data_IF_255529272960
#
_entry.id   IF_255529272960
#
_cell.length_a   1.000
_cell.length_b   1.000
_cell.length_c   1.000
_cell.angle_alpha   90.00
_cell.angle_beta   90.00
_cell.angle_gamma   90.00
#
_symmetry.space_group_name_H-M   'P 1'
#
loop_
_entity.id
_entity.type
_entity.pdbx_description
1 polymer ?
#
# COMPACT_ATOMS: atom_id res chain seq x y z
N UNK A 1 0.87 11.30 2.28
CA UNK A 1 -0.48 11.90 1.44
C UNK A 1 -1.13 10.27 0.70
N UNK A 2 -2.18 9.82 0.32
CA UNK A 2 -2.68 8.94 -0.05
C UNK A 2 -3.77 9.05 -1.39
N UNK A 3 -3.84 7.99 -2.39
CA UNK A 3 -4.54 8.29 -3.21
C UNK A 3 -5.29 7.17 -3.15
N UNK A 4 -6.01 6.76 -3.82
CA UNK A 4 -7.59 6.08 -3.32
C UNK A 4 -8.63 6.33 -4.88
N UNK A 5 -8.87 5.19 -5.71
CA UNK A 5 -9.91 4.98 -6.81
C UNK A 5 -9.72 3.91 -7.47
N UNK A 6 -11.06 3.58 -8.39
CA UNK A 6 -10.72 2.08 -8.80
C UNK A 6 -9.91 0.79 -8.47
N UNK A 7 -10.31 0.53 -7.73
CA UNK A 7 -9.59 -1.11 -6.53
C UNK A 7 -7.50 -0.59 -6.34
N UNK A 8 -7.56 0.93 -6.42
CA UNK A 8 -5.87 1.03 -5.65
C UNK A 8 -6.44 2.16 -4.49
N UNK A 9 -5.26 1.81 -3.47
CA UNK A 9 -5.20 2.53 -2.39
C UNK A 9 -3.38 2.56 -2.40
N UNK A 10 -3.02 3.69 -2.25
CA UNK A 10 -1.64 3.78 -2.25
C UNK A 10 -1.22 5.23 -1.13
N UNK A 11 -0.09 4.73 -0.17
CA UNK A 11 0.78 6.04 0.77
C UNK A 11 1.92 6.31 -0.03
N UNK A 12 1.91 7.53 -0.33
CA UNK A 12 3.15 8.18 -0.63
C UNK A 12 3.57 9.24 0.49
N UNK A 13 5.29 9.32 0.55
CA UNK A 13 5.82 10.22 1.51
C UNK A 13 6.73 10.97 0.74
N UNK A 14 6.76 11.99 0.72
CA UNK A 14 7.79 13.28 0.42
C UNK A 14 8.90 13.60 1.44
N UNK A 15 9.84 13.37 0.82
CA UNK A 15 10.99 13.74 1.68
C UNK A 15 12.20 14.28 1.28
N UNK A 16 13.15 14.78 1.63
CA UNK A 16 14.28 15.01 0.97
C UNK A 16 14.87 14.29 0.57
N UNK A 17 15.96 14.56 -0.73
CA UNK A 17 17.27 14.03 -1.09
C UNK A 17 17.71 12.93 -0.76
N UNK A 18 18.25 11.98 -0.87
CA UNK A 18 19.15 11.06 -0.01
C UNK A 18 17.47 10.36 0.88
N UNK A 19 16.81 10.30 1.48
CA UNK A 19 15.54 9.58 2.49
C UNK A 19 15.64 8.51 1.78
N UNK A 20 15.58 7.87 0.34
CA UNK A 20 15.51 6.14 -0.32
C UNK A 20 16.73 5.94 -0.20
N UNK A 21 18.20 6.57 0.11
CA UNK A 21 19.06 5.92 0.33
C UNK A 21 19.05 5.88 1.81
N UNK A 22 18.76 6.54 2.94
CA UNK A 22 19.14 6.15 3.85
C UNK A 22 17.61 4.98 4.90
N UNK A 23 16.72 5.04 3.79
CA UNK A 23 15.86 4.42 4.44
C UNK A 23 15.81 3.14 4.12
N UNK A 24 16.47 2.64 2.84
CA UNK A 24 17.09 1.58 2.30
C UNK A 24 18.12 0.99 3.19
N UNK A 25 18.58 1.97 3.31
CA UNK A 25 19.99 0.77 4.28
C UNK A 25 19.69 0.89 5.61
N UNK A 26 19.11 1.72 6.10
CA UNK A 26 19.47 2.02 7.59
C UNK A 26 17.78 1.30 8.53
N UNK A 27 16.64 1.34 7.65
CA UNK A 27 15.46 1.08 8.16
C UNK A 27 14.63 -0.39 8.09
N UNK A 28 14.85 -0.56 6.31
CA UNK A 28 14.93 -1.76 5.81
C UNK A 28 15.82 -2.94 5.49
N UNK A 29 17.19 -2.35 5.64
CA UNK A 29 17.98 -2.83 4.64
C UNK A 29 17.94 -3.75 3.29
N UNK A 30 17.13 -3.00 3.04
CA UNK A 30 17.31 -3.06 1.42
C UNK A 30 18.40 -2.94 0.45
N UNK A 31 18.30 -3.71 -0.86
CA UNK A 31 19.34 -3.37 -1.56
C UNK A 31 18.82 -3.08 -2.87
N UNK A 32 19.53 -1.94 -3.40
CA UNK A 32 19.02 -1.39 -5.10
C UNK A 32 18.97 -2.62 -6.11
N UNK A 33 17.71 -2.76 -6.64
CA UNK A 33 17.64 -4.07 -7.30
C UNK A 33 16.88 -3.32 -8.69
N UNK A 34 16.97 -2.18 -8.78
CA UNK A 34 16.20 -1.82 -10.33
C UNK A 34 16.46 0.33 -9.94
N UNK A 35 16.48 0.58 -11.42
CA UNK A 35 16.24 1.62 -12.00
C UNK A 35 15.40 1.57 -13.06
N UNK A 36 14.57 2.85 -13.46
CA UNK A 36 13.44 3.14 -14.56
C UNK A 36 13.24 4.59 -14.69
N UNK A 37 13.02 4.89 -15.66
CA UNK A 37 12.42 6.33 -16.12
C UNK A 37 10.86 6.44 -15.80
N UNK A 38 10.76 7.53 -15.20
CA UNK A 38 9.06 7.78 -15.65
C UNK A 38 9.17 9.23 -16.30
N UNK A 39 8.09 9.69 -16.99
CA UNK A 39 9.11 10.86 -17.60
C UNK A 39 10.22 11.49 -17.63
N UNK A 40 10.50 12.89 -16.75
CA UNK A 40 11.75 13.07 -16.42
C UNK A 40 12.57 12.86 -15.39
N UNK A 41 11.63 11.73 -14.48
CA UNK A 41 12.60 11.22 -13.38
C UNK A 41 13.08 10.07 -13.32
N UNK A 42 13.82 9.71 -12.18
CA UNK A 42 14.20 8.64 -12.18
C UNK A 42 13.44 7.60 -11.03
N UNK A 43 12.71 6.75 -11.23
CA UNK A 43 12.20 5.60 -10.17
C UNK A 43 13.43 5.01 -10.18
N UNK A 44 13.70 4.31 -8.17
CA UNK A 44 14.26 3.67 -7.52
C UNK A 44 13.58 3.05 -6.83
N UNK A 45 14.07 1.44 -7.00
CA UNK A 45 13.80 0.59 -6.51
C UNK A 45 14.52 -0.44 -5.50
N UNK A 46 14.47 -0.51 -4.32
CA UNK A 46 15.41 -1.32 -3.38
C UNK A 46 14.16 -2.52 -3.01
N UNK A 47 15.05 -3.55 -2.65
CA UNK A 47 14.24 -4.54 -1.94
C UNK A 47 14.87 -5.29 -0.83
N UNK A 48 14.33 -6.08 0.09
CA UNK A 48 14.65 -7.00 0.96
C UNK A 48 15.32 -7.76 0.58
N UNK A 49 16.27 -9.09 1.12
CA UNK A 49 16.85 -10.04 1.12
C UNK A 49 15.77 -10.93 0.35
N UNK A 50 15.09 -10.65 1.52
CA UNK A 50 13.70 -11.83 1.78
C UNK A 50 12.62 -11.70 1.00
N UNK A 51 12.57 -10.27 0.05
CA UNK A 51 11.64 -9.92 -0.94
C UNK A 51 10.55 -9.48 -0.20
N UNK A 52 10.42 -9.36 0.90
CA UNK A 52 8.96 -8.77 2.08
C UNK A 52 8.81 -7.45 1.87
N UNK A 53 9.79 -6.81 1.53
CA UNK A 53 9.61 -5.26 1.69
C UNK A 53 10.30 -4.77 0.18
N UNK A 54 9.34 -3.76 -0.42
CA UNK A 54 10.05 -2.89 -1.60
C UNK A 54 9.85 -1.51 -0.89
N UNK A 55 11.23 -0.87 -1.30
CA UNK A 55 10.84 0.27 -1.22
C UNK A 55 10.99 1.28 -3.10
N UNK A 56 10.25 1.96 -3.21
CA UNK A 56 10.40 2.47 -4.40
C UNK A 56 10.21 3.95 -4.22
N UNK A 57 11.19 4.73 -4.81
CA UNK A 57 11.30 6.31 -5.01
C UNK A 57 11.30 7.28 -6.38
N UNK A 58 10.71 7.83 -6.30
CA UNK A 58 10.79 9.24 -7.55
C UNK A 58 11.56 9.91 -7.18
N UNK A 59 12.71 10.45 -8.06
CA UNK A 59 13.74 10.83 -7.56
C UNK A 59 13.43 12.27 -8.34
N UNK A 60 13.23 13.26 -7.58
CA UNK A 60 13.20 15.19 -7.83
C UNK A 60 14.82 15.39 -8.11
N UNK A 61 14.44 16.71 -7.92
CA UNK A 61 15.54 17.72 -7.71
C UNK A 61 16.07 18.21 -6.33
N UNK A 62 15.02 18.35 -5.62
CA UNK A 62 15.08 18.72 -4.28
C UNK A 62 14.41 17.75 -3.35
N UNK A 63 13.38 17.65 -3.67
CA UNK A 63 12.82 15.88 -2.69
C UNK A 63 12.76 14.67 -3.36
N UNK A 64 12.19 13.67 -2.70
CA UNK A 64 11.66 12.67 -3.43
C UNK A 64 10.42 12.12 -2.95
N UNK A 65 9.89 11.52 -3.73
CA UNK A 65 8.50 11.12 -3.43
C UNK A 65 8.89 9.35 -3.23
N UNK A 66 8.75 8.61 -2.06
CA UNK A 66 8.71 7.40 -1.55
C UNK A 66 7.13 6.62 -1.31
N UNK A 67 7.39 5.41 -1.68
CA UNK A 67 6.56 4.56 -1.13
C UNK A 67 6.76 3.33 -0.74
N UNK A 68 6.41 2.42 0.11
CA UNK A 68 6.68 1.26 0.84
C UNK A 68 5.71 -0.15 0.15
N UNK A 69 6.09 -0.83 0.06
CA UNK A 69 5.48 -2.30 -0.10
C UNK A 69 5.68 -3.30 0.43
N UNK A 70 4.63 -3.37 1.18
CA UNK A 70 4.59 -4.32 2.60
C UNK A 70 4.26 -5.77 1.64
N UNK A 71 4.88 -6.44 1.02
CA UNK A 71 4.11 -8.14 0.45
C UNK A 71 5.47 -8.30 -0.47
N UNK A 72 5.95 -8.82 -1.47
CA UNK A 72 6.44 -9.72 -2.18
C UNK A 72 6.31 -8.37 -3.55
N UNK A 73 7.81 -8.18 -3.54
CA UNK A 73 7.93 -6.72 -4.19
C UNK A 73 7.26 -6.63 -5.83
N UNK A 74 6.03 -5.95 -5.65
CA UNK A 74 5.73 -5.83 -7.13
C UNK A 74 6.79 -5.70 -8.86
N UNK A 75 5.85 -5.99 -9.44
CA UNK A 75 7.18 -5.71 -10.63
C UNK A 75 7.25 -4.77 -10.89
N UNK A 76 8.57 -4.68 -11.37
CA UNK A 76 9.15 -3.20 -11.65
C UNK A 76 8.20 -2.66 -12.54
N UNK A 77 7.71 -3.47 -13.67
CA UNK A 77 6.97 -2.26 -14.24
C UNK A 77 5.01 -1.79 -13.59
N UNK A 78 4.96 -2.51 -12.27
CA UNK A 78 3.71 -1.95 -11.71
C UNK A 78 4.00 -1.00 -10.96
N UNK A 79 5.27 -0.80 -10.44
CA UNK A 79 6.10 0.69 -9.78
C UNK A 79 5.80 1.58 -10.52
N UNK A 80 6.60 1.23 -11.88
CA UNK A 80 6.62 2.89 -13.03
C UNK A 80 5.34 2.96 -13.13
N UNK A 81 4.26 2.36 -13.08
CA UNK A 81 2.95 2.37 -13.77
C UNK A 81 2.44 3.22 -12.80
N UNK A 82 2.18 2.72 -11.03
CA UNK A 82 2.12 3.77 -10.42
C UNK A 82 2.45 5.17 -10.42
N UNK A 83 3.91 5.07 -10.58
CA UNK A 83 4.57 6.78 -10.40
C UNK A 83 4.03 7.81 -11.98
N UNK A 84 3.90 7.09 -13.03
CA UNK A 84 3.66 7.56 -14.31
C UNK A 84 2.44 8.23 -14.09
N UNK A 85 1.09 7.89 -13.62
CA UNK A 85 -0.29 8.29 -13.12
C UNK A 85 -0.36 9.85 -12.35
N UNK A 86 0.54 9.80 -11.84
CA UNK A 86 1.14 11.47 -11.26
C UNK A 86 1.32 12.64 -11.46
N UNK A 87 0.99 13.90 -11.08
CA UNK A 87 1.85 15.26 -11.95
C UNK A 87 2.32 15.20 -10.45
N UNK A 88 3.82 15.34 -10.87
CA UNK A 88 4.77 16.04 -9.47
C UNK A 88 5.35 16.88 -10.07
N UNK A 89 5.27 17.96 -8.99
CA UNK A 89 5.90 19.41 -9.32
C UNK A 89 7.30 19.65 -8.20
N UNK A 90 8.05 19.51 -8.20
CA UNK A 90 9.22 19.63 -7.17
C UNK A 90 9.99 21.22 -7.40
N UNK A 91 9.78 21.79 -6.29
CA UNK A 91 9.98 22.70 -5.99
C UNK A 91 11.05 23.37 -4.50
N UNK A 92 11.77 23.85 -4.55
CA UNK A 92 12.80 23.79 -2.88
C UNK A 92 12.22 24.07 -1.74
N UNK A 93 11.04 24.93 -1.31
CA UNK A 93 10.18 24.34 -0.34
C UNK A 93 9.14 23.62 -0.33
N UNK A 94 9.37 22.35 -1.10
CA UNK A 94 8.19 21.20 -1.09
C UNK A 94 7.84 20.65 -2.38
N UNK A 95 7.28 19.46 -2.82
CA UNK A 95 7.12 18.89 -3.34
C UNK A 95 5.31 18.36 -3.56
N UNK A 96 4.81 19.01 -4.41
CA UNK A 96 3.82 18.85 -4.77
C UNK A 96 3.41 17.45 -5.86
N UNK A 97 2.26 17.31 -5.18
CA UNK A 97 2.12 15.51 -5.98
C UNK A 97 0.38 15.45 -6.26
N UNK A 98 0.23 15.26 -7.45
CA UNK A 98 -1.50 14.78 -7.76
C UNK A 98 -1.45 13.73 -8.53
N UNK A 99 -2.74 13.19 -8.58
CA UNK A 99 -2.83 12.78 -9.75
C UNK A 99 -3.60 13.14 -10.64
N UNK A 100 -2.79 12.90 -12.43
CA UNK A 100 -3.62 13.19 -13.39
C UNK A 100 -5.13 12.66 -13.43
N UNK A 101 -5.78 14.05 -14.04
CA UNK A 101 -6.86 14.23 -14.07
C UNK A 101 -8.24 13.20 -14.44
N UNK A 102 -7.21 12.64 -15.30
CA UNK A 102 -7.88 11.20 -16.61
C UNK A 102 -8.04 9.99 -15.85
N UNK A 103 -7.02 9.86 -14.35
CA UNK A 103 -6.92 8.64 -13.31
C UNK A 103 -8.13 8.46 -12.98
N UNK A 104 -9.02 9.42 -12.58
CA UNK A 104 -9.83 9.25 -11.53
C UNK A 104 -9.56 9.04 -10.08
N UNK A 105 -8.63 9.23 -9.86
CA UNK A 105 -7.95 8.99 -8.04
C UNK A 105 -8.05 10.31 -7.63
N UNK A 106 -8.57 10.10 -6.52
CA UNK A 106 -8.77 11.01 -5.49
C UNK A 106 -7.27 11.37 -4.64
N UNK A 107 -7.08 12.33 -3.85
CA UNK A 107 -6.10 12.47 -2.79
C UNK A 107 -7.15 12.49 -1.16
N UNK A 108 -6.68 11.33 -1.06
CA UNK A 108 -7.07 11.18 0.60
C UNK A 108 -5.86 11.70 1.71
N UNK A 109 -6.31 12.43 2.67
CA UNK A 109 -5.53 13.10 3.83
C UNK A 109 -5.44 11.95 4.50
N UNK A 110 -6.40 10.63 4.67
CA UNK A 110 -6.42 9.98 6.26
C UNK A 110 -6.40 8.50 6.05
N UNK A 111 -5.61 8.25 6.53
CA UNK A 111 -5.35 6.57 6.44
C UNK A 111 -4.90 6.13 7.84
N UNK A 112 -5.72 5.43 9.09
CA UNK A 112 -5.31 4.53 9.64
C UNK A 112 -4.50 3.61 10.00
N UNK A 113 -3.08 3.94 9.48
CA UNK A 113 -2.51 2.13 9.24
C UNK A 113 -1.91 1.16 10.77
N UNK A 114 -1.83 0.58 10.94
CA UNK A 114 -1.68 -0.31 12.48
C UNK A 114 -0.77 -1.34 11.71
N UNK A 115 0.44 -1.22 12.23
CA UNK A 115 1.46 -2.53 11.88
C UNK A 115 2.13 -3.07 13.37
N UNK A 116 1.63 -4.60 13.04
CA UNK A 116 1.25 -5.27 14.59
C UNK A 116 3.13 -5.56 14.73
N UNK A 117 3.69 -6.14 15.64
CA UNK A 117 5.34 -6.27 15.76
C UNK A 117 5.36 -7.85 14.51
N UNK A 118 4.79 -8.55 14.46
CA UNK A 118 4.82 -9.45 13.00
C UNK A 118 4.49 -8.83 11.72
N UNK A 119 4.53 -7.78 11.46
CA UNK A 119 4.12 -6.96 10.14
C UNK A 119 2.71 -7.22 9.81
N UNK A 120 1.75 -7.81 10.37
CA UNK A 120 0.70 -7.51 9.99
C UNK A 120 -0.09 -5.95 10.25
N UNK A 121 -0.84 -5.93 8.89
CA UNK A 121 -1.17 -4.57 8.45
C UNK A 121 -2.17 -4.71 8.33
N UNK A 122 -3.04 -3.54 9.05
CA UNK A 122 -4.22 -2.96 9.12
C UNK A 122 -4.39 -1.71 8.39
N UNK A 123 -5.30 -1.50 7.36
CA UNK A 123 -5.09 0.29 6.94
C UNK A 123 -6.81 0.45 6.49
N UNK A 124 -7.20 1.13 6.89
CA UNK A 124 -8.40 2.05 7.06
C UNK A 124 -8.15 2.85 6.06
N UNK A 125 -9.29 3.08 5.18
CA UNK A 125 -9.18 4.37 4.41
C UNK A 125 -10.16 5.65 5.15
N UNK A 126 -9.92 6.80 4.86
CA UNK A 126 -10.91 7.90 5.49
C UNK A 126 -12.22 7.68 5.39
N UNK A 127 -13.61 7.83 5.89
CA UNK A 127 -14.38 7.77 5.44
C UNK A 127 -15.23 8.06 4.43
N UNK A 128 -15.24 9.47 3.94
CA UNK A 128 -15.11 9.57 2.54
C UNK A 128 -14.50 8.96 1.31
N UNK A 129 -14.02 8.07 1.53
CA UNK A 129 -13.28 6.86 0.45
C UNK A 129 -13.68 5.78 0.80
N UNK A 130 -14.40 5.24 1.80
CA UNK A 130 -15.10 4.17 2.20
C UNK A 130 -15.46 3.26 1.08
N UNK A 131 -16.58 3.91 0.45
CA UNK A 131 -17.87 3.55 -0.24
C UNK A 131 -16.82 3.57 -1.86
N UNK A 132 -15.58 3.68 -1.59
CA UNK A 132 -15.20 3.68 -3.24
C UNK A 132 -13.91 2.84 -3.41
N UNK A 133 -14.00 1.91 -2.28
CA UNK A 133 -13.45 0.18 -2.57
C UNK A 133 -13.55 -0.40 -1.66
N UNK A 134 -15.31 0.02 -2.11
CA UNK A 134 -15.88 -1.55 -1.59
C UNK A 134 -16.41 -2.10 -3.35
N UNK A 135 -15.88 -3.59 -3.11
CA UNK A 135 -16.32 -4.54 -4.55
C UNK A 135 -17.66 -4.43 -4.68
N UNK A 136 -18.38 -4.14 -6.48
CA UNK A 136 -19.44 -4.36 -6.49
C UNK A 136 -20.29 -5.56 -6.00
N UNK A 137 -19.13 -6.20 -6.40
CA UNK A 137 -19.86 -7.66 -6.21
C UNK A 137 -19.83 -8.19 -4.71
N UNK A 138 -21.28 -8.96 -4.10
CA UNK A 138 -21.00 -9.25 -2.71
C UNK A 138 -19.67 -9.95 -2.07
N UNK A 139 -19.16 -10.36 -1.02
CA UNK A 139 -18.36 -10.65 -0.37
C UNK A 139 -18.67 -12.08 0.08
N UNK A 140 -17.44 -12.63 1.15
CA UNK A 140 -18.04 -13.60 1.93
C UNK A 140 -18.63 -12.83 3.66
N UNK A 141 -19.52 -13.22 3.73
CA UNK A 141 -20.42 -13.10 4.94
C UNK A 141 -19.30 -13.30 6.11
N UNK A 142 -19.45 -12.11 7.43
CA UNK A 142 -19.00 -12.15 7.78
C UNK A 142 -19.81 -12.05 9.50
N UNK A 143 -19.45 -12.15 10.51
CA UNK A 143 -20.02 -11.54 12.25
C UNK A 143 -20.32 -10.19 11.83
N UNK A 144 -19.43 -9.51 11.15
CA UNK A 144 -19.74 -7.69 11.11
C UNK A 144 -20.39 -7.40 10.22
N UNK A 145 -19.43 -8.22 9.44
CA UNK A 145 -20.59 -7.95 7.83
C UNK A 145 -20.12 -8.44 6.51
N UNK A 146 -18.63 -8.22 5.32
CA UNK A 146 -18.52 -8.77 4.52
C UNK A 146 -16.90 -8.48 3.84
N UNK A 147 -16.07 -9.80 3.51
CA UNK A 147 -15.06 -9.88 3.41
C UNK A 147 -14.44 -10.06 1.70
N UNK A 148 -13.82 -9.46 1.21
CA UNK A 148 -13.04 -10.00 -0.11
C UNK A 148 -11.87 -9.77 -0.03
N UNK A 149 -11.08 -10.57 -0.89
CA UNK A 149 -9.84 -10.92 -0.80
C UNK A 149 -9.24 -11.21 -2.26
N UNK A 150 -8.18 -10.43 -2.50
CA UNK A 150 -7.66 -10.74 -3.24
C UNK A 150 -5.79 -11.27 -3.43
N UNK A 151 -5.20 -11.83 -4.34
CA UNK A 151 -4.49 -12.55 -4.54
C UNK A 151 -3.28 -11.40 -4.50
N UNK A 152 -2.53 -11.69 -3.19
CA UNK A 152 -1.22 -10.58 -3.45
C UNK A 152 -0.25 -11.32 -4.51
N UNK A 153 0.49 -10.52 -5.88
CA UNK A 153 1.13 -10.83 -6.88
C UNK A 153 2.43 -11.48 -6.37
N UNK A 154 2.83 -12.70 -6.56
CA UNK A 154 3.79 -13.50 -6.64
C UNK A 154 4.02 -14.14 -5.12
N UNK A 155 2.81 -14.21 -4.41
CA UNK A 155 2.59 -14.85 -3.34
C UNK A 155 1.67 -16.53 -3.69
N UNK A 156 1.68 -16.92 -3.02
CA UNK A 156 1.27 -18.55 -3.05
C UNK A 156 -0.76 -18.29 -3.27
N UNK A 157 -1.01 -19.61 -3.40
CA UNK A 157 -2.66 -19.68 -3.18
C UNK A 157 -3.16 -20.10 -2.37
N UNK A 158 -2.42 -20.69 -1.28
CA UNK A 158 -2.57 -22.13 -0.42
C UNK A 158 -2.69 -21.64 1.27
N UNK A 159 -2.10 -20.23 1.50
CA UNK A 159 -2.28 -19.92 2.50
C UNK A 159 -3.22 -18.46 2.85
N UNK A 160 -3.68 -18.16 4.40
CA UNK A 160 -3.89 -16.61 4.63
C UNK A 160 -3.30 -15.52 4.09
N UNK A 161 -1.87 -15.56 3.95
CA UNK A 161 -0.62 -14.81 4.24
C UNK A 161 -0.79 -14.52 2.85
N UNK A 162 -1.41 -14.97 1.43
CA UNK A 162 -1.28 -14.89 0.33
C UNK A 162 -2.35 -14.06 -0.71
N UNK A 163 -2.95 -13.56 0.37
CA UNK A 163 -4.05 -12.50 0.16
C UNK A 163 -3.89 -10.95 0.92
N UNK A 164 -4.52 -10.48 0.01
CA UNK A 164 -5.13 -9.05 0.83
C UNK A 164 -6.61 -9.13 0.88
N UNK A 165 -6.90 -8.95 2.61
CA UNK A 165 -8.55 -8.85 2.78
C UNK A 165 -9.00 -7.40 3.13
N UNK A 166 -10.28 -7.12 1.81
CA UNK A 166 -10.83 -6.02 2.49
C UNK A 166 -11.59 -6.04 3.11
N UNK A 167 -11.95 -5.81 4.50
CA UNK A 167 -13.25 -6.34 5.52
C UNK A 167 -14.02 -4.81 5.44
N UNK A 168 -15.23 -4.89 4.80
CA UNK A 168 -16.23 -4.25 5.14
C UNK A 168 -17.36 -4.11 6.24
N UNK A 169 -17.48 -3.63 7.13
CA UNK A 169 -18.45 -3.51 8.11
C UNK A 169 -19.77 -2.20 7.64
N UNK A 170 -20.86 -2.01 8.32
CA UNK A 170 -22.26 -1.07 8.34
C UNK A 170 -21.35 0.53 8.44
N UNK A 171 -20.06 0.73 9.59
CA UNK A 171 -19.55 1.37 9.92
C UNK A 171 -17.99 1.52 9.39
N UNK A 172 -17.50 0.68 8.62
CA UNK A 172 -16.03 0.95 8.50
C UNK A 172 -15.56 0.29 7.09
N UNK A 173 -14.78 0.25 6.80
CA UNK A 173 -13.90 -0.57 6.05
C UNK A 173 -12.29 -0.33 6.34
N UNK A 174 -11.77 -1.63 5.90
CA UNK A 174 -10.06 -1.75 6.00
C UNK A 174 -9.44 -2.64 5.38
N UNK A 175 -8.45 -2.76 4.54
CA UNK A 175 -7.46 -3.42 4.12
C UNK A 175 -6.73 -4.43 5.52
N UNK A 176 -6.80 -5.52 5.21
CA UNK A 176 -5.53 -6.34 6.07
C UNK A 176 -4.63 -7.59 5.03
N UNK A 177 -3.43 -7.37 5.93
CA UNK A 177 -2.80 -8.04 5.07
C UNK A 177 -1.92 -8.49 5.88
N UNK A 178 -1.91 -10.47 6.11
CA UNK A 178 -1.04 -11.18 6.97
C UNK A 178 0.23 -10.84 6.70
N UNK A 179 1.00 -10.75 7.94
CA UNK A 179 2.48 -11.29 7.53
C UNK A 179 2.91 -12.52 7.20
N UNK A 180 3.27 -13.03 6.64
CA UNK A 180 3.81 -14.17 6.05
C UNK A 180 4.83 -14.85 7.38
N UNK A 181 4.20 -14.96 8.28
CA UNK A 181 4.83 -15.67 9.76
C UNK A 181 4.24 -16.45 10.16
N UNK A 182 4.73 -17.59 11.29
CA UNK A 182 4.21 -18.49 11.90
C UNK A 182 3.71 -17.98 13.48
N UNK A 183 3.54 -16.66 13.66
CA UNK A 183 2.92 -15.56 14.57
C UNK A 183 1.64 -15.44 14.33
N UNK A 184 1.21 -16.12 13.00
CA UNK A 184 -0.59 -16.19 13.24
C UNK A 184 -0.97 -17.49 12.52
N UNK A 185 -1.71 -17.99 12.94
CA UNK A 185 -2.32 -19.39 12.68
C UNK A 185 -3.39 -18.82 11.09
N UNK A 186 -3.60 -19.64 10.06
CA UNK A 186 -5.14 -19.52 9.37
C UNK A 186 -6.29 -19.42 10.05
N UNK A 187 -6.48 -20.01 11.29
CA UNK A 187 -7.37 -19.94 11.76
C UNK A 187 -7.50 -18.67 12.55
N UNK A 188 -6.63 -18.15 13.25
CA UNK A 188 -6.59 -17.14 13.82
C UNK A 188 -6.81 -15.85 12.96
N UNK A 189 -6.28 -16.29 11.83
CA UNK A 189 -6.67 -14.96 10.35
C UNK A 189 -7.89 -14.92 10.36
N UNK A 190 -8.41 -16.23 9.86
CA UNK A 190 -9.47 -16.51 9.70
C UNK A 190 -10.75 -15.70 10.37
N UNK A 191 -10.24 -16.60 11.80
CA UNK A 191 -10.83 -15.51 12.85
C UNK A 191 -11.01 -13.89 13.13
N UNK A 192 -10.00 -13.03 13.20
CA UNK A 192 -10.01 -11.78 12.87
C UNK A 192 -10.71 -11.53 11.87
N UNK A 193 -10.40 -11.79 10.52
CA UNK A 193 -11.28 -11.80 9.90
C UNK A 193 -13.11 -11.82 9.75
N UNK A 194 -13.20 -12.49 10.70
CA UNK A 194 -14.48 -12.69 10.33
C UNK A 194 -15.16 -12.00 12.18
N UNK A 195 -14.33 -11.48 12.71
CA UNK A 195 -14.90 -10.71 14.20
C UNK A 195 -14.25 -9.40 14.00
N UNK A 196 -13.95 -9.11 13.38
CA UNK A 196 -13.18 -7.43 12.96
C UNK A 196 -14.34 -6.29 12.78
N UNK A 197 -14.63 -5.75 14.15
CA UNK A 197 -15.17 -4.62 13.98
C UNK A 197 -14.60 -3.29 13.82
N UNK A 198 -14.85 -2.49 12.81
CA UNK A 198 -14.72 -1.06 12.44
C UNK A 198 -15.62 -0.28 12.22
N UNK A 199 -15.41 0.65 13.14
CA UNK A 199 -16.29 2.14 13.17
C UNK A 199 -15.61 3.53 13.46
N UNK A 200 -15.81 4.55 12.13
CA UNK A 200 -15.23 5.91 12.35
C UNK A 200 -16.20 6.19 12.92
N UNK A 201 -15.52 7.10 14.11
CA UNK A 201 -15.84 8.32 15.05
C UNK A 201 -15.89 9.63 14.48
#
# INVERSE_FOLDING_TARGET
MHFVGGSYGRAFQVAPVGAHEFGAKYLFEAELSGRMKVGQHEVRISRTADGRTTLASLIGQHHELMTVFAGPAPESRKVAELFAVLDVRDHRDGMRVSPQRWTGLTVGSENLVLSTVDNTSIAAPAPAFARQVIPSKSGRRTRQGEVWRTQLPGRGKDSAHDYAYLVGTPNGVAEVVFADSEAITEDEAMHMLDTLDLSWK
#
